data_IF_736963533185
#
_entry.id   IF_736963533185
#
_cell.length_a   1.000
_cell.length_b   1.000
_cell.length_c   1.000
_cell.angle_alpha   90.00
_cell.angle_beta   90.00
_cell.angle_gamma   90.00
#
_symmetry.space_group_name_H-M   'P 1'
#
loop_
_entity.id
_entity.type
_entity.pdbx_description
1 polymer ?
#
# COMPACT_ATOMS: atom_id res chain seq x y z
N UNK A 1 10.80 -12.50 18.08
CA UNK A 1 11.40 -11.14 17.94
C UNK A 1 11.82 -10.86 17.17
N UNK A 2 11.34 -10.38 15.87
CA UNK A 2 12.07 -9.97 15.23
C UNK A 2 13.47 -8.82 15.29
N UNK A 3 14.70 -8.53 15.41
CA UNK A 3 15.47 -7.15 15.52
C UNK A 3 14.70 -6.13 14.65
N UNK A 4 14.67 -5.33 14.85
CA UNK A 4 14.45 -3.97 13.83
C UNK A 4 15.50 -3.25 14.86
N UNK A 5 16.96 -3.38 13.97
CA UNK A 5 17.78 -1.96 13.46
C UNK A 5 18.68 -1.67 12.05
N UNK A 6 18.10 -1.66 11.23
CA UNK A 6 19.32 -1.10 10.29
C UNK A 6 18.73 0.84 10.59
N UNK A 7 19.98 1.19 11.05
CA UNK A 7 20.14 3.02 10.80
C UNK A 7 19.69 3.12 9.07
N UNK A 8 18.88 3.60 9.07
CA UNK A 8 18.45 4.24 7.62
C UNK A 8 19.67 5.01 6.73
N UNK A 9 20.17 4.38 5.33
CA UNK A 9 21.48 4.24 4.79
C UNK A 9 21.32 6.22 4.63
N UNK A 10 22.77 6.81 5.44
CA UNK A 10 23.05 7.74 4.80
C UNK A 10 23.75 8.13 3.47
N UNK A 11 23.66 6.76 2.91
CA UNK A 11 23.94 6.97 1.64
C UNK A 11 22.92 7.08 0.24
N UNK A 12 23.27 7.96 -0.83
CA UNK A 12 22.65 8.01 -1.86
C UNK A 12 21.98 6.16 -2.64
N UNK A 13 20.79 6.18 -3.01
CA UNK A 13 20.46 4.66 -4.05
C UNK A 13 21.07 5.24 -5.26
N UNK A 14 21.34 4.34 -5.93
CA UNK A 14 21.75 3.97 -7.66
C UNK A 14 20.62 5.39 -8.16
N UNK A 15 19.29 5.14 -8.37
CA UNK A 15 18.65 5.74 -8.69
C UNK A 15 18.66 7.51 -8.66
N UNK A 16 19.36 7.75 -7.31
CA UNK A 16 19.42 9.04 -6.89
C UNK A 16 20.59 9.68 -7.20
N UNK A 17 21.39 8.78 -7.26
CA UNK A 17 23.29 9.25 -7.94
C UNK A 17 22.48 9.24 -9.52
N UNK A 18 21.96 8.68 -9.81
CA UNK A 18 21.90 8.98 -11.54
C UNK A 18 21.43 10.41 -11.90
N UNK A 19 20.07 10.70 -10.77
CA UNK A 19 19.10 11.61 -10.76
C UNK A 19 19.43 13.23 -10.66
N UNK A 20 20.77 12.87 -9.28
CA UNK A 20 21.21 14.19 -8.91
C UNK A 20 22.59 14.52 -10.09
N UNK A 21 23.24 13.44 -10.89
CA UNK A 21 23.98 13.65 -12.11
C UNK A 21 23.37 14.52 -13.35
N UNK A 22 22.01 13.98 -13.38
CA UNK A 22 20.93 14.97 -14.55
C UNK A 22 20.70 16.20 -13.80
N UNK A 23 20.26 16.21 -12.94
CA UNK A 23 19.91 17.60 -11.96
C UNK A 23 21.08 18.75 -11.85
N UNK A 24 22.25 18.29 -11.96
CA UNK A 24 23.41 18.85 -12.02
C UNK A 24 23.68 19.27 -13.56
N UNK A 25 23.77 18.33 -14.37
CA UNK A 25 23.96 18.95 -15.58
C UNK A 25 22.37 19.75 -16.97
N UNK A 26 21.57 19.70 -15.64
CA UNK A 26 20.06 21.08 -16.07
C UNK A 26 20.75 21.91 -15.50
N UNK A 27 21.98 22.30 -14.92
CA UNK A 27 21.98 23.76 -14.01
C UNK A 27 21.21 23.58 -12.92
N UNK A 28 20.82 22.68 -12.11
CA UNK A 28 20.05 23.07 -10.94
C UNK A 28 20.81 23.28 -9.79
N UNK A 29 20.84 23.88 -8.86
CA UNK A 29 21.23 24.67 -7.46
C UNK A 29 21.34 23.56 -6.88
N UNK A 30 22.81 23.58 -6.16
CA UNK A 30 22.55 22.22 -5.03
C UNK A 30 21.68 22.22 -3.93
N UNK A 31 21.62 23.50 -3.79
CA UNK A 31 20.47 23.29 -2.48
C UNK A 31 19.10 23.11 -2.96
N UNK A 32 18.66 22.70 -4.12
CA UNK A 32 17.38 22.79 -5.13
C UNK A 32 17.27 21.13 -4.80
N UNK A 33 18.38 20.79 -5.32
CA UNK A 33 18.99 19.21 -5.72
C UNK A 33 18.94 18.22 -4.20
N UNK A 34 19.72 19.18 -3.42
CA UNK A 34 19.44 18.59 -1.32
C UNK A 34 18.15 18.35 -1.05
N UNK A 35 17.24 19.38 -1.33
CA UNK A 35 15.76 19.53 -0.79
C UNK A 35 15.13 18.96 -1.44
N UNK A 36 15.17 18.39 -3.12
CA UNK A 36 14.37 17.30 -3.67
C UNK A 36 14.75 15.87 -2.65
N UNK A 37 16.16 15.74 -2.97
CA UNK A 37 16.63 14.44 -2.68
C UNK A 37 16.34 13.98 -1.18
N UNK A 38 16.02 15.20 -0.06
CA UNK A 38 16.25 14.94 1.22
C UNK A 38 14.68 14.65 1.46
N UNK A 39 13.61 15.44 0.98
CA UNK A 39 12.45 15.23 0.63
C UNK A 39 11.83 13.65 1.14
N UNK A 40 11.15 13.36 2.17
CA UNK A 40 10.60 11.96 2.40
C UNK A 40 11.65 10.88 3.32
N UNK A 41 12.84 11.40 3.01
CA UNK A 41 14.43 10.54 3.44
C UNK A 41 14.05 10.48 4.76
N UNK A 42 14.37 9.24 5.14
CA UNK A 42 13.81 8.92 6.79
C UNK A 42 15.52 9.63 7.99
N UNK A 43 16.58 9.83 6.76
CA UNK A 43 17.92 9.70 7.20
C UNK A 43 18.17 10.85 5.95
N UNK A 44 18.09 12.03 6.24
CA UNK A 44 19.34 13.60 5.56
C UNK A 44 20.58 13.22 5.11
N UNK A 45 20.68 13.57 3.74
CA UNK A 45 22.14 13.85 3.13
C UNK A 45 22.52 15.16 3.41
N UNK A 46 24.06 14.99 3.42
CA UNK A 46 24.81 16.88 3.30
C UNK A 46 25.48 16.88 1.38
N UNK A 47 25.61 18.14 1.40
CA UNK A 47 26.09 18.30 0.05
C UNK A 47 27.66 17.64 -0.14
N UNK A 48 28.28 17.03 0.99
CA UNK A 48 29.37 16.40 0.25
C UNK A 48 29.07 14.97 -0.80
N UNK A 49 27.74 14.49 0.09
CA UNK A 49 27.53 13.00 -0.69
C UNK A 49 26.80 13.86 -2.52
N UNK A 50 26.39 15.01 -2.58
CA UNK A 50 26.30 15.61 -3.96
C UNK A 50 27.50 16.23 -4.54
N UNK A 51 28.68 16.56 -4.21
CA UNK A 51 29.98 16.79 -4.10
C UNK A 51 30.27 15.79 -4.94
N UNK A 52 30.15 14.25 -3.89
CA UNK A 52 30.81 12.89 -4.56
C UNK A 52 30.16 12.74 -5.87
N UNK A 53 29.20 12.88 -6.49
CA UNK A 53 28.11 12.33 -7.47
C UNK A 53 29.04 13.45 -8.55
N UNK A 54 28.97 14.68 -8.03
CA UNK A 54 29.54 15.69 -8.96
C UNK A 54 30.81 15.17 -9.75
N UNK A 55 32.06 14.64 -8.83
CA UNK A 55 33.52 14.38 -9.29
C UNK A 55 33.20 12.71 -9.40
N UNK A 56 32.34 11.85 -10.05
CA UNK A 56 32.42 10.54 -9.87
C UNK A 56 31.98 10.53 -12.17
N UNK A 57 32.74 10.29 -12.32
CA UNK A 57 32.38 10.18 -13.72
C UNK A 57 31.26 8.85 -14.53
N UNK A 58 32.00 8.30 -13.26
CA UNK A 58 31.15 6.70 -14.02
C UNK A 58 29.41 6.58 -13.89
N UNK A 59 28.84 7.60 -12.97
CA UNK A 59 27.90 7.90 -13.09
C UNK A 59 27.28 8.37 -14.70
N UNK A 60 26.48 7.31 -14.61
CA UNK A 60 25.37 8.13 -16.17
C UNK A 60 24.51 8.25 -15.24
N UNK A 61 24.03 9.82 -16.55
CA UNK A 61 23.36 10.53 -16.07
C UNK A 61 21.60 9.76 -15.82
N UNK A 62 20.77 10.47 -15.41
CA UNK A 62 18.92 9.76 -15.69
C UNK A 62 18.94 10.68 -16.73
N UNK A 63 17.88 9.60 -17.45
CA UNK A 63 17.29 9.88 -18.74
C UNK A 63 16.08 11.06 -18.29
N UNK A 64 15.56 11.92 -19.07
CA UNK A 64 14.68 12.98 -18.88
C UNK A 64 13.20 12.39 -18.42
N UNK A 65 13.07 10.88 -18.85
CA UNK A 65 11.44 10.64 -18.03
C UNK A 65 12.24 10.04 -16.71
N UNK A 66 13.21 9.91 -16.27
CA UNK A 66 13.48 8.99 -14.99
C UNK A 66 13.41 10.73 -13.86
N UNK A 67 14.07 11.36 -14.66
CA UNK A 67 14.42 12.43 -13.74
C UNK A 67 12.34 13.20 -13.22
N UNK A 68 11.39 13.09 -14.38
CA UNK A 68 10.47 13.54 -14.88
C UNK A 68 9.93 12.40 -13.00
N UNK A 69 9.52 10.88 -13.46
CA UNK A 69 9.12 10.01 -12.25
C UNK A 69 9.87 9.99 -11.09
N UNK A 70 11.22 10.47 -11.08
CA UNK A 70 11.39 11.10 -10.00
C UNK A 70 11.05 11.97 -8.76
N UNK A 71 10.67 13.36 -9.79
CA UNK A 71 10.07 14.34 -9.46
C UNK A 71 8.84 14.35 -9.06
N UNK A 72 7.95 13.22 -10.06
CA UNK A 72 6.57 13.05 -9.34
C UNK A 72 6.67 12.31 -8.49
N UNK A 73 7.15 11.01 -8.23
CA UNK A 73 6.99 10.51 -6.87
C UNK A 73 7.86 11.28 -5.11
N UNK A 74 8.89 11.94 -5.53
CA UNK A 74 8.55 12.97 -4.52
C UNK A 74 7.51 14.16 -4.26
N UNK A 75 6.78 14.36 -5.08
CA UNK A 75 5.23 15.80 -4.73
C UNK A 75 4.46 14.82 -4.74
N UNK A 76 4.07 12.96 -4.38
CA UNK A 76 2.87 12.60 -4.25
C UNK A 76 3.25 11.60 -3.27
N UNK A 77 4.09 12.73 -1.90
CA UNK A 77 4.06 12.35 -0.90
C UNK A 77 2.94 12.89 0.16
N UNK A 78 2.21 12.11 0.86
CA UNK A 78 1.18 13.16 1.44
C UNK A 78 1.68 13.79 3.30
N UNK A 79 1.83 14.18 3.11
CA UNK A 79 2.74 14.46 4.75
C UNK A 79 2.13 14.62 5.96
N UNK A 80 0.17 14.22 5.42
CA UNK A 80 -0.96 13.97 6.67
C UNK A 80 -0.68 13.01 6.77
N UNK A 81 -0.79 11.99 6.17
CA UNK A 81 -0.64 10.61 5.98
C UNK A 81 0.63 9.40 6.36
N UNK A 82 1.81 10.13 5.53
CA UNK A 82 3.38 10.13 5.51
C UNK A 82 2.94 8.99 4.76
N UNK A 83 2.19 8.67 3.65
CA UNK A 83 1.88 7.64 2.48
C UNK A 83 2.62 8.39 1.33
N UNK A 84 3.25 7.65 0.09
CA UNK A 84 3.39 7.98 -1.27
C UNK A 84 2.75 7.12 -1.92
N UNK A 85 2.43 7.56 -3.00
CA UNK A 85 1.72 6.68 -4.11
C UNK A 85 2.11 6.16 -4.72
N UNK A 86 3.46 6.06 -4.86
CA UNK A 86 4.24 5.07 -5.64
C UNK A 86 4.94 3.79 -4.65
N UNK A 87 5.12 4.27 -3.99
CA UNK A 87 5.52 3.82 -2.48
C UNK A 87 4.81 2.48 -1.32
N UNK A 88 3.71 3.36 -1.48
CA UNK A 88 2.46 2.47 -0.48
C UNK A 88 1.03 2.49 -1.16
N UNK A 89 1.30 1.95 -2.45
CA UNK A 89 -0.51 2.42 -3.02
C UNK A 89 -1.06 1.47 -2.34
N UNK A 90 -0.61 0.02 -2.42
CA UNK A 90 -1.49 -0.89 -1.58
C UNK A 90 -2.09 -0.28 -0.46
N UNK A 91 -1.37 0.06 0.86
CA UNK A 91 -2.18 0.61 1.67
C UNK A 91 -2.86 1.66 1.66
N UNK A 92 -2.86 2.85 0.67
CA UNK A 92 -3.41 3.96 0.27
C UNK A 92 -5.12 3.19 -0.52
N UNK A 93 -4.68 2.15 -1.21
CA UNK A 93 -5.83 1.32 -1.87
C UNK A 93 -6.43 1.06 -0.84
N UNK A 94 -6.05 0.42 0.17
CA UNK A 94 -6.38 -0.72 1.70
C UNK A 94 -7.45 0.60 2.50
N UNK A 95 -7.18 1.59 2.52
CA UNK A 95 -7.50 2.85 3.22
C UNK A 95 -8.78 2.88 2.80
N UNK A 96 -8.52 3.53 1.73
CA UNK A 96 -9.78 3.75 0.55
C UNK A 96 -10.47 2.78 0.46
N UNK A 97 -10.58 1.61 0.03
CA UNK A 97 -11.42 0.49 -0.28
C UNK A 97 -12.75 0.18 1.62
N UNK A 98 -11.35 0.17 2.53
CA UNK A 98 -12.14 0.55 3.85
C UNK A 98 -13.37 1.96 4.24
N UNK A 99 -12.65 3.26 3.87
CA UNK A 99 -13.38 4.03 4.08
C UNK A 99 -14.76 4.24 3.46
N UNK A 100 -14.41 3.72 2.01
CA UNK A 100 -15.82 3.08 0.46
C UNK A 100 -16.70 2.13 1.50
N UNK A 101 -16.12 1.11 2.04
CA UNK A 101 -16.89 -0.11 2.42
C UNK A 101 -17.81 0.96 4.06
N UNK A 102 -17.44 1.46 4.34
CA UNK A 102 -18.01 2.12 5.97
C UNK A 102 -19.01 3.61 5.13
N UNK A 103 -18.68 4.05 4.42
CA UNK A 103 -19.56 4.92 3.94
C UNK A 103 -20.81 4.26 2.79
N UNK A 104 -20.88 2.86 2.12
CA UNK A 104 -21.82 2.71 1.90
C UNK A 104 -22.69 1.91 3.22
N UNK A 105 -22.00 1.48 4.02
CA UNK A 105 -22.49 0.61 5.00
C UNK A 105 -23.80 1.35 5.83
N UNK A 106 -22.74 2.59 6.21
CA UNK A 106 -23.31 3.70 6.77
C UNK A 106 -24.62 4.40 6.14
N UNK A 107 -24.61 4.51 4.43
CA UNK A 107 -25.70 5.21 3.95
C UNK A 107 -27.38 4.55 4.31
N UNK A 108 -28.49 4.98 4.15
CA UNK A 108 -29.37 4.65 4.28
C UNK A 108 -30.45 4.63 2.96
N UNK A 109 -29.57 4.52 1.61
CA UNK A 109 -29.97 4.52 0.22
C UNK A 109 -29.62 3.09 -0.04
N UNK A 110 -29.13 2.23 0.68
CA UNK A 110 -28.77 0.91 0.01
C UNK A 110 -29.25 -0.60 0.87
N UNK A 111 -29.90 -0.98 0.20
CA UNK A 111 -30.51 -2.43 0.94
C UNK A 111 -29.44 -3.29 0.92
N UNK A 112 -28.32 -3.30 0.01
CA UNK A 112 -27.70 -4.36 -0.34
C UNK A 112 -25.87 -4.59 -0.01
N UNK A 113 -26.44 -3.42 1.18
CA UNK A 113 -24.72 -2.54 1.88
C UNK A 113 -23.90 -3.76 2.74
N UNK A 114 -24.44 -4.75 3.52
CA UNK A 114 -23.86 -5.60 3.90
C UNK A 114 -22.82 -6.53 3.04
N UNK A 115 -23.21 -6.59 1.95
CA UNK A 115 -22.61 -7.65 1.33
C UNK A 115 -21.46 -6.54 0.33
N UNK A 116 -21.59 -5.32 -0.06
CA UNK A 116 -20.64 -4.94 -0.29
C UNK A 116 -19.71 -4.34 0.73
N UNK A 117 -20.08 -4.32 1.82
CA UNK A 117 -19.09 -4.06 3.23
C UNK A 117 -18.33 -5.00 3.11
N UNK A 118 -18.94 -6.24 3.06
CA UNK A 118 -18.01 -7.25 2.71
C UNK A 118 -16.93 -7.97 1.61
N UNK A 119 -17.40 -7.64 0.39
CA UNK A 119 -16.07 -7.40 -0.70
C UNK A 119 -15.27 -6.01 -0.60
N UNK A 120 -15.60 -5.12 0.13
CA UNK A 120 -14.58 -3.85 -0.16
C UNK A 120 -13.67 -4.43 1.32
N UNK A 121 -13.91 -4.80 2.40
CA UNK A 121 -13.17 -4.84 3.29
C UNK A 121 -12.46 -6.36 3.12
N UNK A 122 -13.13 -6.91 2.59
CA UNK A 122 -12.17 -8.23 2.13
C UNK A 122 -10.88 -7.96 1.19
N UNK A 123 -11.11 -6.85 0.23
CA UNK A 123 -9.90 -6.12 -0.70
C UNK A 123 -9.14 -5.30 0.34
N UNK A 124 -9.38 -4.67 0.82
CA UNK A 124 -8.69 -3.68 2.16
C UNK A 124 -7.90 -5.00 2.92
N UNK A 125 -8.31 -5.67 4.24
CA UNK A 125 -7.59 -6.16 4.45
C UNK A 125 -6.23 -7.05 3.68
N UNK A 126 -7.33 -7.78 2.19
CA UNK A 126 -5.86 -8.38 1.41
C UNK A 126 -4.71 -7.05 1.19
N UNK A 127 -5.34 -6.10 0.93
CA UNK A 127 -4.11 -5.44 0.44
C UNK A 127 -3.07 -5.65 1.64
N UNK A 128 -3.70 -4.70 2.93
CA UNK A 128 -2.70 -4.57 4.35
C UNK A 128 -2.29 -5.64 4.27
N UNK A 129 -2.82 -6.90 4.61
CA UNK A 129 -1.37 -7.91 4.78
C UNK A 129 -0.41 -8.49 3.72
N UNK A 130 -0.88 -8.04 2.43
CA UNK A 130 -0.26 -7.92 1.26
C UNK A 130 1.26 -7.12 1.35
N UNK A 131 0.78 -5.74 2.12
CA UNK A 131 2.07 -5.16 2.53
C UNK A 131 2.86 -5.56 3.47
N UNK A 132 1.87 -5.76 4.42
CA UNK A 132 3.00 -6.30 5.71
C UNK A 132 4.03 -7.37 5.28
N UNK A 133 3.80 -8.09 4.86
CA UNK A 133 4.36 -9.39 3.82
C UNK A 133 5.61 -9.25 3.32
N UNK A 134 5.09 -7.72 2.34
CA UNK A 134 6.45 -7.34 1.40
C UNK A 134 7.34 -6.44 2.34
N UNK A 135 6.89 -5.75 3.55
CA UNK A 135 7.52 -5.32 4.51
C UNK A 135 8.38 -6.33 5.23
N UNK A 136 7.76 -7.50 5.64
CA UNK A 136 8.69 -8.79 6.28
C UNK A 136 9.75 -9.01 4.92
N UNK A 137 10.01 -8.81 4.08
CA UNK A 137 10.49 -9.76 2.88
C UNK A 137 9.86 -10.84 2.52
N UNK A 138 8.64 -11.30 2.50
CA UNK A 138 7.83 -11.99 2.06
C UNK A 138 7.21 -11.36 0.91
N UNK A 139 7.33 -12.39 -0.38
CA UNK A 139 6.64 -12.10 -1.19
C UNK A 139 5.31 -12.06 -1.29
N UNK A 140 4.20 -11.88 -1.09
CA UNK A 140 2.46 -12.37 -1.62
C UNK A 140 2.32 -13.12 -2.51
N UNK A 141 3.07 -13.58 -3.72
CA UNK A 141 3.03 -14.02 -5.09
C UNK A 141 3.04 -15.68 -4.84
N UNK A 142 1.69 -16.33 -5.71
CA UNK A 142 1.95 -17.34 -5.84
C UNK A 142 3.16 -18.08 -7.07
N UNK A 143 3.04 -19.46 -7.27
CA UNK A 143 4.19 -19.67 -8.32
C UNK A 143 3.27 -19.62 -9.69
N UNK A 144 2.33 -19.58 -9.68
CA UNK A 144 1.17 -19.31 -11.39
C UNK A 144 0.68 -17.52 -11.53
N UNK A 145 2.04 -17.03 -10.31
CA UNK A 145 1.91 -15.11 -10.59
C UNK A 145 1.03 -14.82 -9.78
N UNK A 146 -0.84 -15.42 -9.63
CA UNK A 146 -1.39 -14.96 -8.79
C UNK A 146 -0.86 -14.38 -7.27
N UNK A 147 -1.79 -13.74 -6.55
CA UNK A 147 -1.34 -13.16 -5.03
C UNK A 147 -1.93 -14.18 -4.20
N UNK A 148 -1.33 -13.88 -2.80
CA UNK A 148 -1.81 -14.99 -1.89
C UNK A 148 -3.65 -14.24 -1.43
N UNK A 149 -4.42 -15.37 -1.48
CA UNK A 149 -5.77 -15.24 -1.11
C UNK A 149 -5.84 -15.04 0.34
N UNK A 150 -7.19 -13.60 1.35
CA UNK A 150 -7.14 -13.55 2.39
C UNK A 150 -7.14 -14.68 3.54
N UNK A 151 -7.45 -15.77 3.03
CA UNK A 151 -7.95 -17.01 3.70
C UNK A 151 -6.75 -18.08 3.89
N UNK A 152 -5.84 -17.85 2.56
CA UNK A 152 -4.54 -18.41 2.73
C UNK A 152 -3.15 -17.43 3.95
N UNK A 153 -3.70 -16.31 3.80
CA UNK A 153 -2.77 -15.73 4.54
C UNK A 153 -3.16 -15.53 6.09
N UNK A 154 -4.34 -15.29 6.37
CA UNK A 154 -5.13 -16.11 7.42
C UNK A 154 -4.85 -17.46 8.43
N UNK A 155 -4.56 -18.52 7.25
CA UNK A 155 -4.18 -19.61 7.64
C UNK A 155 -3.02 -19.73 8.19
N UNK A 156 -1.89 -19.03 7.63
CA UNK A 156 -0.36 -19.00 7.93
C UNK A 156 0.00 -19.19 8.99
N UNK A 157 0.60 -19.82 9.46
CA UNK A 157 1.49 -19.53 11.50
C UNK A 157 2.03 -18.72 11.74
N UNK A 158 2.92 -17.68 10.55
CA UNK A 158 3.13 -15.96 10.76
C UNK A 158 2.64 -15.02 10.72
N UNK A 159 1.27 -15.18 10.67
CA UNK A 159 -0.06 -14.20 10.46
C UNK A 159 0.04 -14.11 12.30
N UNK A 160 0.41 -12.94 12.50
CA UNK A 160 0.33 -11.98 14.19
C UNK A 160 -0.93 -11.49 14.42
N UNK A 161 -2.06 -11.43 13.72
CA UNK A 161 -3.59 -10.82 14.05
C UNK A 161 -3.98 -11.79 14.75
N UNK A 162 -4.72 -11.28 15.76
CA UNK A 162 -5.68 -12.44 16.86
C UNK A 162 -6.42 -12.76 16.76
N UNK A 163 -6.64 -14.36 17.26
CA UNK A 163 -7.76 -14.87 16.70
C UNK A 163 -9.24 -14.39 16.78
N UNK A 164 -9.87 -13.13 17.59
CA UNK A 164 -10.68 -12.77 17.34
C UNK A 164 -10.72 -11.99 15.75
N UNK A 165 -9.72 -11.19 15.25
CA UNK A 165 -9.84 -10.23 14.03
C UNK A 165 -9.59 -11.58 13.05
N UNK A 166 -8.93 -12.91 12.86
CA UNK A 166 -8.76 -13.88 12.38
C UNK A 166 -10.69 -14.64 12.03
N UNK A 167 -11.17 -14.46 13.11
CA UNK A 167 -12.88 -14.89 12.97
C UNK A 167 -13.65 -13.88 12.35
N UNK A 168 -13.59 -12.44 12.35
CA UNK A 168 -14.35 -11.69 12.42
C UNK A 168 -14.00 -11.32 10.38
N UNK A 169 -12.72 -11.82 10.07
CA UNK A 169 -12.33 -11.58 8.54
C UNK A 169 -12.78 -12.80 7.88
N UNK A 170 -12.69 -14.51 8.52
CA UNK A 170 -13.36 -15.36 7.97
C UNK A 170 -14.89 -15.16 7.85
N UNK A 171 -15.48 -14.50 8.10
CA UNK A 171 -17.48 -14.36 8.76
C UNK A 171 -17.32 -13.24 7.35
N UNK A 172 -16.66 -12.27 7.31
CA UNK A 172 -16.62 -11.11 6.19
C UNK A 172 -16.37 -12.16 4.74
N UNK A 173 -15.44 -13.09 4.61
CA UNK A 173 -15.43 -13.95 3.66
C UNK A 173 -16.63 -14.72 2.79
N UNK A 174 -17.16 -15.61 4.53
CA UNK A 174 -18.41 -16.09 3.96
C UNK A 174 -19.44 -15.60 3.65
N UNK A 175 -19.57 -14.19 3.81
CA UNK A 175 -20.59 -13.43 3.71
C UNK A 175 -20.15 -13.04 1.78
N UNK A 176 -19.14 -12.60 1.40
CA UNK A 176 -18.79 -12.28 0.74
C UNK A 176 -18.86 -13.48 -0.65
N UNK A 177 -18.68 -14.77 -0.07
CA UNK A 177 -18.82 -16.11 -0.95
C UNK A 177 -19.91 -16.57 -1.02
N UNK A 178 -20.84 -15.66 -0.35
CA UNK A 178 -22.40 -16.15 -0.42
C UNK A 178 -22.99 -15.51 -1.18
N UNK A 179 -22.62 -13.87 -1.39
CA UNK A 179 -22.63 -13.15 -2.16
C UNK A 179 -22.47 -13.15 -4.13
N UNK A 180 -21.23 -13.88 -3.93
CA UNK A 180 -20.93 -14.47 -5.75
C UNK A 180 -21.46 -15.40 -5.80
N UNK A 181 -22.12 -16.11 -5.20
CA UNK A 181 -21.85 -17.88 -5.69
C UNK A 181 -23.67 -18.36 -4.98
N UNK A 182 -24.21 -17.22 -4.22
CA UNK A 182 -26.06 -17.98 -4.40
C UNK A 182 -26.59 -17.26 -6.01
N UNK A 183 -26.53 -18.53 -6.23
CA UNK A 183 -28.15 -18.36 -7.16
C UNK A 183 -28.84 -17.70 -6.83
N UNK A 184 -29.50 -16.73 -7.34
CA UNK A 184 -30.83 -15.43 -6.89
C UNK A 184 -31.74 -16.58 -7.42
N UNK A 185 -32.00 -17.73 -7.05
CA UNK A 185 -33.54 -18.28 -7.49
C UNK A 185 -34.67 -17.09 -7.50
N UNK A 186 -35.83 -17.28 -8.70
CA UNK A 186 -36.46 -16.62 -8.18
C UNK A 186 -37.38 -16.71 -6.80
N UNK A 187 -37.79 -16.15 -5.91
CA UNK A 187 -38.51 -15.75 -5.11
C UNK A 187 -38.59 -16.49 -3.79
N UNK A 188 -37.95 -15.93 -2.59
CA UNK A 188 -38.39 -16.86 -1.49
C UNK A 188 -38.18 -15.62 -0.60
N UNK A 189 -39.83 -15.48 0.40
CA UNK A 189 -40.66 -14.67 0.79
C UNK A 189 -39.35 -15.16 2.94
N UNK A 190 -38.27 -15.17 3.02
CA UNK A 190 -37.76 -15.37 4.51
C UNK A 190 -36.51 -14.76 4.82
N UNK A 191 -35.61 -14.58 3.69
CA UNK A 191 -34.50 -13.40 4.47
C UNK A 191 -34.09 -12.48 4.87
N UNK A 192 -35.72 -11.55 5.22
CA UNK A 192 -34.99 -10.43 5.91
C UNK A 192 -35.35 -10.46 7.62
N UNK A 193 -35.91 -11.74 8.16
CA UNK A 193 -35.80 -11.85 9.25
C UNK A 193 -34.91 -11.60 10.20
N UNK A 194 -33.33 -11.90 9.92
CA UNK A 194 -32.38 -11.85 10.94
C UNK A 194 -31.70 -10.85 11.36
N UNK A 195 -31.86 -9.41 10.97
CA UNK A 195 -31.33 -8.38 12.39
C UNK A 195 -33.01 -6.92 11.96
N UNK A 196 -34.30 -7.84 12.15
CA UNK A 196 -35.32 -6.69 12.69
C UNK A 196 -35.43 -6.41 14.35
N UNK A 197 -34.57 -7.04 15.19
CA UNK A 197 -34.31 -7.28 16.82
C UNK A 197 -33.50 -6.38 17.48
N UNK A 198 -32.40 -5.64 16.15
CA UNK A 198 -31.37 -4.90 16.98
C UNK A 198 -31.29 -3.83 17.09
N UNK A 199 -32.77 -3.11 17.52
CA UNK A 199 -33.29 -1.26 17.70
C UNK A 199 -33.97 -1.76 19.05
#
# INVERSE_FOLDING_TARGET
MAKIPKKAPTALTDEEKRVIKALLAEGMRNQDILTLVNYERSATINFGRIAGVKKNADITPASAEEVALFRRKKRSFDPVTGLNLYGDERLIRAREAMALAATIFNSGLYRFKTEVFAVLANIAWTYLLHERYERLGISPTNTDGTTFALSYMLSRPDNTLSKGIKRNLLALKTIRDDVEHKMLDAATSNGYLCFKHAV
#
